data_IF_587402375572
#
_entry.id   IF_587402375572
#
_cell.length_a   1.000
_cell.length_b   1.000
_cell.length_c   1.000
_cell.angle_alpha   90.00
_cell.angle_beta   90.00
_cell.angle_gamma   90.00
#
_symmetry.space_group_name_H-M   'P 1'
#
loop_
_entity.id
_entity.type
_entity.pdbx_description
1 polymer ?
#
# COMPACT_ATOMS: atom_id res chain seq x y z
N UNK A 1 -5.43 17.66 30.58
CA UNK A 1 -6.36 16.09 31.16
C UNK A 1 -7.01 15.12 30.73
N UNK A 2 -7.74 15.30 29.37
CA UNK A 2 -7.95 14.11 28.47
C UNK A 2 -7.14 13.58 27.86
N UNK A 3 -5.98 14.39 27.46
CA UNK A 3 -4.43 13.83 26.55
C UNK A 3 -3.75 12.49 27.54
N UNK A 4 -3.40 13.07 28.52
CA UNK A 4 -3.04 11.78 30.21
C UNK A 4 -3.71 10.84 30.08
N UNK A 5 -4.84 11.05 30.20
CA UNK A 5 -6.04 9.89 30.19
C UNK A 5 -6.21 8.90 29.10
N UNK A 6 -6.20 9.54 27.72
CA UNK A 6 -5.75 8.34 26.88
C UNK A 6 -4.62 8.01 26.57
N UNK A 7 -3.21 8.68 27.14
CA UNK A 7 -2.23 7.96 27.06
C UNK A 7 -1.51 6.65 28.08
N UNK A 8 -2.32 7.00 28.82
CA UNK A 8 -2.44 5.36 29.79
C UNK A 8 -3.73 4.56 29.52
N UNK A 9 -4.34 4.86 28.32
CA UNK A 9 -4.90 3.51 27.67
C UNK A 9 -4.00 2.56 27.22
N UNK A 10 -4.52 1.21 27.59
CA UNK A 10 -4.17 0.11 27.56
C UNK A 10 -4.02 -0.68 26.24
N UNK A 11 -2.88 -1.05 25.52
CA UNK A 11 -2.78 -1.15 24.21
C UNK A 11 -2.24 -2.12 23.89
N UNK A 12 -2.55 -4.06 23.11
CA UNK A 12 -1.65 -5.10 22.96
C UNK A 12 -0.27 -4.12 21.95
N UNK A 13 0.59 -5.16 22.38
CA UNK A 13 2.26 -5.31 21.54
C UNK A 13 1.67 -5.93 20.22
N UNK A 14 1.62 -5.79 19.15
CA UNK A 14 1.61 -6.17 17.96
C UNK A 14 2.68 -7.39 17.89
N UNK A 15 3.16 -7.44 18.93
CA UNK A 15 4.63 -8.65 18.51
C UNK A 15 4.88 -9.87 19.37
N UNK A 16 4.33 -9.04 20.76
CA UNK A 16 4.56 -9.99 21.70
C UNK A 16 3.03 -10.40 23.01
N UNK A 17 1.98 -9.60 22.07
CA UNK A 17 0.61 -9.34 22.63
C UNK A 17 0.31 -9.37 23.98
N UNK A 18 1.38 -8.55 24.71
CA UNK A 18 1.10 -7.91 26.19
C UNK A 18 0.37 -6.07 26.14
N UNK A 19 -0.10 -6.26 26.89
CA UNK A 19 -0.48 -4.90 27.67
C UNK A 19 0.52 -3.75 27.78
N UNK A 20 0.47 -2.81 26.73
CA UNK A 20 1.30 -1.21 27.53
C UNK A 20 0.01 0.13 27.46
N UNK A 21 0.51 0.88 27.97
CA UNK A 21 0.21 2.34 28.15
C UNK A 21 0.24 3.13 26.75
N UNK A 22 -0.27 3.21 26.29
CA UNK A 22 0.03 3.80 24.98
C UNK A 22 0.88 4.77 24.95
N UNK A 23 1.57 5.89 26.06
CA UNK A 23 2.67 6.28 25.94
C UNK A 23 3.77 5.55 26.07
N UNK A 24 3.93 4.20 26.70
CA UNK A 24 5.08 3.44 26.33
C UNK A 24 5.31 2.30 25.56
N UNK A 25 3.91 2.28 24.68
CA UNK A 25 4.39 1.64 23.99
C UNK A 25 5.18 1.30 22.54
N UNK A 26 5.24 2.73 22.21
CA UNK A 26 6.30 3.02 21.10
C UNK A 26 7.86 2.77 21.69
N UNK A 27 7.93 2.81 22.99
CA UNK A 27 9.33 2.71 23.50
C UNK A 27 9.72 1.08 23.52
N UNK A 28 8.49 0.69 23.87
CA UNK A 28 8.26 -0.82 24.26
C UNK A 28 8.78 -1.80 22.72
N UNK A 29 8.17 -0.95 21.69
CA UNK A 29 7.71 -1.57 20.50
C UNK A 29 9.29 -1.44 19.79
N UNK A 30 10.03 -0.53 20.22
CA UNK A 30 11.30 -0.15 19.76
C UNK A 30 12.44 -0.55 20.09
N UNK A 31 12.72 -0.53 21.93
CA UNK A 31 13.58 -1.08 22.36
C UNK A 31 13.48 -1.97 23.16
N UNK A 32 12.14 -2.42 24.01
CA UNK A 32 12.35 -3.43 24.85
C UNK A 32 11.58 -4.56 24.36
N UNK A 33 10.71 -4.76 23.35
CA UNK A 33 9.95 -6.00 23.46
C UNK A 33 10.86 -7.21 22.31
N UNK A 34 10.98 -8.15 22.94
CA UNK A 34 11.72 -9.63 23.07
C UNK A 34 11.20 -9.78 21.17
N UNK A 35 10.38 -9.95 21.10
CA UNK A 35 9.56 -10.37 19.84
C UNK A 35 9.91 -9.13 18.55
N UNK A 36 9.78 -8.32 18.87
CA UNK A 36 10.45 -6.60 17.85
C UNK A 36 10.73 -7.48 16.70
N UNK A 37 10.54 -7.31 15.89
CA UNK A 37 11.38 -7.65 14.24
C UNK A 37 12.77 -7.02 14.36
N UNK A 38 13.85 -7.09 14.30
CA UNK A 38 15.07 -6.72 13.97
C UNK A 38 15.71 -7.31 12.67
N UNK A 39 17.33 -7.28 12.75
CA UNK A 39 17.68 -7.10 11.47
C UNK A 39 19.07 -7.39 11.87
N UNK A 40 19.86 -8.68 11.24
CA UNK A 40 20.93 -8.96 11.40
C UNK A 40 22.25 -7.53 11.02
N UNK A 41 23.21 -7.43 11.66
CA UNK A 41 24.03 -6.56 11.90
C UNK A 41 24.79 -6.39 9.67
N UNK A 42 25.24 -7.32 10.09
CA UNK A 42 25.34 -7.91 8.37
C UNK A 42 24.44 -7.57 7.15
N UNK A 43 23.26 -6.89 7.63
CA UNK A 43 22.45 -6.70 6.63
C UNK A 43 22.90 -5.81 5.46
N UNK A 44 24.24 -4.63 6.14
CA UNK A 44 24.84 -3.79 5.15
C UNK A 44 25.43 -4.64 4.35
N UNK A 45 25.89 -6.10 3.87
CA UNK A 45 26.10 -6.95 3.62
C UNK A 45 25.66 -8.05 2.82
N UNK A 46 24.56 -7.34 3.01
CA UNK A 46 23.52 -9.02 2.19
C UNK A 46 22.78 -9.53 2.85
N UNK A 47 22.92 -9.71 4.07
CA UNK A 47 22.52 -10.39 4.98
C UNK A 47 20.42 -10.27 4.97
N UNK A 48 19.82 -11.29 4.38
CA UNK A 48 18.61 -11.13 4.28
C UNK A 48 17.53 -11.46 5.81
N UNK A 49 18.48 -11.89 7.21
CA UNK A 49 17.89 -12.09 7.85
C UNK A 49 16.60 -10.99 8.71
N UNK A 50 15.57 -11.38 9.01
CA UNK A 50 14.97 -10.92 9.71
C UNK A 50 13.75 -11.42 10.91
N UNK A 51 13.93 -11.53 12.16
CA UNK A 51 13.69 -12.01 13.01
C UNK A 51 13.13 -11.57 14.33
N UNK A 52 12.48 -12.18 15.18
CA UNK A 52 12.42 -11.51 16.94
C UNK A 52 13.92 -11.16 17.19
N UNK A 53 14.11 -10.19 17.67
CA UNK A 53 15.16 -10.18 18.59
C UNK A 53 15.83 -11.27 19.68
N UNK A 54 15.19 -12.00 20.32
CA UNK A 54 15.55 -13.16 21.14
C UNK A 54 16.55 -14.23 20.05
N UNK A 55 16.12 -14.28 19.08
CA UNK A 55 16.86 -15.13 17.76
C UNK A 55 17.88 -14.20 17.21
N UNK A 56 18.46 -12.76 17.34
CA UNK A 56 19.72 -12.48 16.66
C UNK A 56 21.23 -12.54 17.17
N UNK A 57 21.20 -12.76 18.45
CA UNK A 57 22.24 -13.46 19.19
C UNK A 57 22.99 -14.68 18.31
N UNK A 58 21.45 -15.45 18.44
CA UNK A 58 22.14 -16.80 17.67
C UNK A 58 22.47 -16.90 16.45
N UNK A 59 21.46 -16.05 15.76
CA UNK A 59 21.69 -15.78 14.41
C UNK A 59 23.34 -15.04 13.86
N UNK A 60 23.37 -14.02 14.80
CA UNK A 60 24.93 -13.93 14.29
C UNK A 60 25.85 -14.21 14.33
N UNK A 61 26.00 -15.28 15.55
CA UNK A 61 26.42 -16.05 15.86
C UNK A 61 27.13 -17.28 14.35
N UNK A 62 25.88 -17.11 14.12
CA UNK A 62 26.09 -18.35 12.71
C UNK A 62 25.87 -17.81 11.39
N UNK A 63 25.70 -16.62 11.57
CA UNK A 63 25.61 -16.07 10.09
C UNK A 63 27.16 -16.13 9.26
N UNK A 64 26.04 -16.45 7.99
CA UNK A 64 27.07 -16.99 6.84
C UNK A 64 28.07 -15.99 6.03
N UNK A 65 27.36 -14.14 6.37
CA UNK A 65 27.66 -13.21 5.57
C UNK A 65 29.44 -12.32 5.78
N UNK A 66 29.44 -13.14 7.14
CA UNK A 66 31.04 -12.28 7.62
C UNK A 66 31.88 -13.36 6.18
N UNK A 67 31.85 -14.49 6.07
CA UNK A 67 32.53 -15.50 5.60
C UNK A 67 32.20 -15.74 3.99
N UNK A 68 31.31 -15.01 3.43
CA UNK A 68 31.17 -15.06 2.18
C UNK A 68 32.23 -14.23 1.60
N UNK A 69 32.90 -14.85 0.17
CA UNK A 69 33.76 -14.48 -0.61
C UNK A 69 32.93 -13.38 -1.32
N UNK A 70 34.35 -11.63 -2.04
CA UNK A 70 33.78 -10.84 -2.25
C UNK A 70 32.92 -10.74 -3.65
N UNK A 71 32.78 -11.72 -4.10
CA UNK A 71 31.97 -12.06 -5.91
C UNK A 71 30.43 -12.74 -4.90
N UNK A 72 30.26 -13.74 -3.89
CA UNK A 72 28.84 -13.66 -3.73
C UNK A 72 28.05 -12.64 -3.02
N UNK A 73 29.15 -11.31 -1.88
CA UNK A 73 28.85 -10.23 -1.84
C UNK A 73 28.13 -9.18 -2.55
N UNK A 74 29.07 -9.48 -3.77
CA UNK A 74 28.82 -8.50 -4.76
C UNK A 74 27.48 -8.96 -5.86
N UNK A 75 27.01 -9.59 -5.70
CA UNK A 75 26.21 -10.43 -6.19
C UNK A 75 24.43 -9.83 -5.07
N UNK A 76 24.53 -9.95 -3.85
CA UNK A 76 23.78 -9.39 -2.87
C UNK A 76 23.59 -8.17 -3.26
N UNK A 77 24.93 -7.61 -3.10
CA UNK A 77 24.84 -5.60 -3.24
C UNK A 77 24.19 -5.33 -4.10
N UNK A 78 24.82 -5.87 -5.22
CA UNK A 78 23.64 -5.51 -6.40
C UNK A 78 22.09 -5.93 -6.93
N UNK A 79 21.88 -6.65 -6.25
CA UNK A 79 20.29 -6.69 -5.76
C UNK A 79 19.44 -6.32 -4.87
N UNK A 80 20.42 -5.41 -3.62
CA UNK A 80 20.11 -4.27 -3.12
C UNK A 80 20.03 -2.93 -3.94
N UNK A 81 21.69 -3.07 -4.40
CA UNK A 81 21.34 -1.67 -5.09
C UNK A 81 20.47 -1.00 -6.01
N UNK A 82 19.74 -2.40 -6.91
CA UNK A 82 18.98 -2.40 -7.71
C UNK A 82 17.60 -1.90 -6.86
N UNK A 83 16.84 -2.49 -5.98
CA UNK A 83 15.88 -2.29 -5.37
C UNK A 83 15.82 -0.90 -4.90
N UNK A 84 17.15 -0.01 -4.26
CA UNK A 84 17.45 1.10 -3.92
C UNK A 84 16.97 1.82 -5.32
N UNK A 85 17.80 1.87 -6.43
CA UNK A 85 17.44 2.69 -7.59
C UNK A 85 16.05 2.05 -8.05
N UNK A 86 14.96 1.83 -7.75
CA UNK A 86 14.25 1.17 -8.27
C UNK A 86 12.89 2.30 -7.40
N UNK A 87 13.63 2.49 -6.07
CA UNK A 87 12.91 3.22 -5.15
C UNK A 87 12.87 4.49 -5.21
N UNK A 88 13.93 4.95 -5.88
CA UNK A 88 14.81 6.73 -6.19
C UNK A 88 14.34 6.35 -7.08
N UNK A 89 14.02 5.72 -8.22
CA UNK A 89 13.37 6.21 -9.43
C UNK A 89 11.90 6.72 -8.89
N UNK A 90 10.92 6.39 -8.17
CA UNK A 90 9.82 6.10 -8.59
C UNK A 90 9.49 7.38 -7.10
N UNK A 91 10.26 7.40 -6.18
CA UNK A 91 10.27 9.34 -5.65
C UNK A 91 10.56 10.03 -7.08
N UNK A 92 11.42 10.11 -7.26
CA UNK A 92 12.19 11.78 -8.50
C UNK A 92 10.86 11.26 -9.72
N UNK A 93 9.88 10.50 -10.01
CA UNK A 93 8.75 10.41 -10.48
C UNK A 93 7.44 11.07 -9.97
N UNK A 94 7.56 10.62 -8.37
CA UNK A 94 6.09 11.74 -7.75
C UNK A 94 6.81 12.88 -7.52
N UNK A 95 8.21 13.29 -7.43
CA UNK A 95 8.43 14.75 -7.40
C UNK A 95 8.72 15.67 -8.53
N UNK A 96 8.59 14.64 -9.86
CA UNK A 96 8.59 15.20 -11.42
C UNK A 96 6.98 15.53 -11.28
N UNK A 97 6.09 14.48 -11.08
CA UNK A 97 4.48 15.13 -11.19
C UNK A 97 3.95 16.36 -10.14
N UNK A 98 4.64 16.06 -8.96
CA UNK A 98 4.09 17.50 -8.43
C UNK A 98 4.82 18.84 -9.17
N UNK A 99 5.40 18.69 -9.90
CA UNK A 99 5.81 19.97 -10.65
C UNK A 99 4.84 20.25 -11.69
N UNK A 100 4.26 19.73 -11.84
CA UNK A 100 2.55 20.15 -12.57
C UNK A 100 1.59 20.82 -12.25
N UNK A 101 1.01 21.98 -12.95
CA UNK A 101 0.49 23.10 -12.17
C UNK A 101 -0.86 22.03 -12.00
N UNK A 102 -1.76 21.33 -12.51
CA UNK A 102 -2.88 20.95 -12.41
C UNK A 102 -2.50 19.42 -11.14
N UNK A 103 -2.74 19.86 -10.10
CA UNK A 103 -2.64 18.58 -9.12
C UNK A 103 -3.88 18.34 -8.49
N UNK A 104 -4.95 17.35 -8.33
CA UNK A 104 -5.91 17.30 -7.77
C UNK A 104 -5.83 15.99 -6.75
N UNK A 105 -6.11 16.50 -5.06
CA UNK A 105 -6.04 15.65 -4.42
C UNK A 105 -7.83 15.43 -3.67
N UNK A 106 -8.14 13.95 -3.26
CA UNK A 106 -9.27 13.80 -2.44
C UNK A 106 -9.18 12.65 -2.06
N UNK A 107 -9.93 12.52 -0.50
CA UNK A 107 -10.40 10.86 0.08
C UNK A 107 -11.56 10.25 -0.63
N UNK A 108 -11.27 8.98 -1.18
CA UNK A 108 -12.16 8.32 -1.62
C UNK A 108 -12.70 7.41 -1.34
N UNK A 109 -13.72 6.89 -0.73
CA UNK A 109 -14.65 6.22 -0.08
C UNK A 109 -15.14 5.00 -0.89
N UNK A 110 -15.45 4.12 -0.52
CA UNK A 110 -15.82 2.84 -1.43
C UNK A 110 -16.37 2.18 -0.54
N UNK A 111 -17.67 1.80 -0.90
CA UNK A 111 -18.88 1.86 -0.69
C UNK A 111 -19.06 -0.15 -1.30
N UNK A 112 -19.35 -0.88 -0.28
CA UNK A 112 -18.86 -2.62 -1.04
C UNK A 112 -20.50 -2.78 -1.55
N UNK A 113 -20.74 -2.90 -3.08
CA UNK A 113 -21.69 -3.97 -3.28
C UNK A 113 -22.29 -5.30 -3.75
N UNK A 114 -23.11 -5.79 -4.12
CA UNK A 114 -23.21 -7.14 -4.26
C UNK A 114 -23.78 -7.33 -5.79
N UNK A 115 -23.76 -8.39 -6.85
CA UNK A 115 -24.64 -8.31 -7.53
C UNK A 115 -25.18 -9.69 -7.32
N UNK A 116 -26.53 -9.46 -7.88
CA UNK A 116 -27.63 -10.54 -8.17
C UNK A 116 -27.57 -12.10 -8.55
N UNK A 117 -25.83 -12.36 -9.58
CA UNK A 117 -26.00 -13.31 -9.83
C UNK A 117 -25.99 -14.73 -8.95
N UNK A 118 -26.22 -15.90 -9.63
CA UNK A 118 -26.07 -17.11 -9.35
C UNK A 118 -24.95 -17.50 -8.17
N UNK A 119 -23.84 -16.32 -8.54
CA UNK A 119 -22.61 -16.55 -7.67
C UNK A 119 -22.52 -15.00 -7.05
N UNK A 120 -22.72 -14.98 -6.13
CA UNK A 120 -22.85 -13.32 -5.29
C UNK A 120 -21.48 -13.15 -5.34
N UNK A 121 -21.02 -11.75 -6.50
CA UNK A 121 -19.81 -11.05 -6.54
C UNK A 121 -19.73 -9.62 -5.65
N UNK A 122 -18.96 -9.44 -5.00
CA UNK A 122 -18.35 -8.50 -3.87
C UNK A 122 -17.29 -7.99 -4.94
N UNK A 123 -17.99 -6.16 -5.05
CA UNK A 123 -17.82 -4.97 -5.75
C UNK A 123 -17.36 -3.93 -4.81
N UNK A 124 -17.40 -2.72 -5.23
CA UNK A 124 -16.71 -1.86 -4.29
C UNK A 124 -16.91 -0.40 -5.73
N UNK A 125 -17.69 0.61 -4.97
CA UNK A 125 -17.57 1.62 -6.12
C UNK A 125 -17.67 3.24 -5.17
N UNK A 126 -17.14 3.80 -5.67
CA UNK A 126 -17.05 5.30 -4.87
C UNK A 126 -17.99 5.98 -5.06
N UNK A 127 -18.98 6.58 -4.75
CA UNK A 127 -19.91 8.35 -5.07
C UNK A 127 -19.04 8.54 -6.35
N UNK A 128 -19.65 9.99 -6.92
CA UNK A 128 -19.29 10.36 -7.90
C UNK A 128 -18.36 11.49 -6.72
N UNK A 129 -17.21 12.38 -7.66
CA UNK A 129 -16.61 12.91 -6.70
C UNK A 129 -15.93 13.42 -8.05
N UNK A 130 -15.76 15.19 -7.73
CA UNK A 130 -15.10 16.03 -8.41
C UNK A 130 -13.49 16.20 -7.89
N UNK A 131 -12.86 16.49 -9.56
CA UNK A 131 -11.86 16.86 -8.72
C UNK A 131 -10.83 17.18 -10.05
N UNK A 132 -9.80 18.23 -10.10
CA UNK A 132 -9.27 18.60 -11.93
C UNK A 132 -10.71 19.89 -12.50
N UNK A 133 -11.64 20.22 -11.75
CA UNK A 133 -13.07 20.21 -12.86
C UNK A 133 -13.53 18.59 -13.57
N UNK A 134 -13.41 17.57 -13.23
CA UNK A 134 -13.76 16.69 -13.84
C UNK A 134 -14.52 16.05 -13.10
N UNK A 135 -15.54 15.02 -13.44
CA UNK A 135 -16.08 14.23 -12.46
C UNK A 135 -15.93 12.65 -12.94
N UNK A 136 -15.48 12.16 -11.60
CA UNK A 136 -14.81 10.60 -11.32
C UNK A 136 -15.72 9.39 -10.81
N UNK A 137 -15.29 8.66 -11.17
CA UNK A 137 -16.19 7.02 -9.89
C UNK A 137 -15.03 6.40 -10.00
N UNK A 138 -14.25 6.06 -8.85
CA UNK A 138 -13.33 4.78 -8.94
C UNK A 138 -14.42 3.23 -8.76
N UNK A 139 -13.86 2.26 -9.61
CA UNK A 139 -14.70 1.02 -9.18
C UNK A 139 -13.61 0.13 -8.54
N UNK A 140 -13.99 -0.81 -7.77
CA UNK A 140 -13.21 -1.95 -7.40
C UNK A 140 -14.01 -3.46 -6.92
N UNK A 141 -13.10 -4.30 -7.78
CA UNK A 141 -13.73 -5.98 -7.65
C UNK A 141 -12.26 -6.51 -6.73
N UNK A 142 -12.66 -8.20 -6.16
CA UNK A 142 -11.52 -8.60 -5.28
C UNK A 142 -11.52 -9.76 -6.21
N UNK A 143 -10.11 -10.41 -6.12
CA UNK A 143 -9.98 -11.61 -7.21
C UNK A 143 -10.23 -11.53 -8.33
N UNK A 144 -10.05 -10.51 -9.08
CA UNK A 144 -10.42 -10.11 -10.46
C UNK A 144 -11.54 -11.25 -10.95
N UNK A 145 -12.67 -11.42 -10.30
CA UNK A 145 -13.90 -11.80 -10.79
C UNK A 145 -13.43 -14.01 -10.95
N UNK A 146 -12.10 -14.15 -10.02
CA UNK A 146 -12.46 -15.86 -10.65
C UNK A 146 -13.54 -16.62 -9.65
N UNK A 147 -13.59 -17.60 -10.82
CA UNK A 147 -15.45 -18.27 -10.97
C UNK A 147 -15.48 -18.84 -9.24
N UNK A 148 -14.36 -19.33 -9.09
CA UNK A 148 -14.52 -19.62 -7.59
C UNK A 148 -13.62 -19.13 -6.16
N UNK A 149 -14.27 -18.45 -5.48
CA UNK A 149 -13.56 -17.67 -4.41
C UNK A 149 -13.04 -18.70 -3.35
N UNK A 150 -13.52 -20.02 -3.42
CA UNK A 150 -13.14 -20.55 -2.20
C UNK A 150 -11.74 -21.43 -2.72
N UNK A 151 -11.08 -21.36 -4.30
CA UNK A 151 -10.02 -22.59 -4.49
C UNK A 151 -8.46 -21.34 -4.15
N UNK A 152 -8.64 -19.98 -3.77
CA UNK A 152 -7.51 -19.37 -3.65
C UNK A 152 -7.29 -18.41 -2.28
N UNK A 153 -6.72 -18.72 -1.81
CA UNK A 153 -6.67 -18.10 -0.47
C UNK A 153 -5.49 -16.67 -0.13
N UNK A 154 -5.52 -16.34 -1.69
CA UNK A 154 -4.94 -15.37 -2.06
C UNK A 154 -5.81 -14.55 -2.51
N UNK A 155 -6.12 -13.51 -1.59
CA UNK A 155 -6.66 -12.39 -1.90
C UNK A 155 -6.23 -10.92 -2.36
N UNK A 156 -6.57 -10.29 -3.71
CA UNK A 156 -6.68 -9.08 -4.24
C UNK A 156 -7.68 -8.42 -4.53
N UNK A 157 -7.26 -6.78 -4.51
CA UNK A 157 -8.08 -6.16 -4.71
C UNK A 157 -7.14 -5.28 -5.80
N UNK A 158 -8.45 -5.13 -7.19
CA UNK A 158 -8.11 -4.50 -8.73
C UNK A 158 -8.95 -3.49 -8.51
N UNK A 159 -8.64 -2.12 -9.52
CA UNK A 159 -9.24 -0.83 -9.30
C UNK A 159 -9.16 -0.33 -10.72
N UNK A 160 -10.40 0.97 -10.98
CA UNK A 160 -10.53 1.61 -12.22
C UNK A 160 -10.83 2.47 -11.96
N UNK A 161 -10.07 4.06 -12.68
CA UNK A 161 -10.22 5.17 -12.62
C UNK A 161 -11.47 5.28 -13.75
N UNK A 162 -12.61 6.02 -13.79
CA UNK A 162 -13.52 6.16 -14.88
C UNK A 162 -13.94 8.04 -14.77
N UNK A 163 -13.99 8.45 -15.79
CA UNK A 163 -14.32 9.70 -16.24
C UNK A 163 -16.08 9.34 -16.50
N UNK A 164 -16.52 10.40 -15.64
CA UNK A 164 -18.15 10.73 -15.86
C UNK A 164 -18.50 12.02 -16.59
N UNK A 165 -17.56 12.88 -16.75
CA UNK A 165 -17.87 14.61 -16.89
C UNK A 165 -17.44 14.77 -18.77
N UNK A 166 -18.24 14.55 -19.62
CA UNK A 166 -17.63 14.89 -20.89
C UNK A 166 -16.65 16.04 -20.88
N UNK A 167 -15.27 15.76 -21.63
CA UNK A 167 -14.40 16.65 -22.20
C UNK A 167 -14.30 16.93 -23.25
N UNK A 168 -13.88 17.89 -23.78
CA UNK A 168 -13.53 18.73 -24.73
C UNK A 168 -12.63 18.57 -25.90
N UNK A 169 -11.51 17.93 -25.00
CA UNK A 169 -10.20 17.08 -25.38
C UNK A 169 -9.62 16.78 -24.63
N UNK A 170 -9.09 15.33 -25.04
CA UNK A 170 -8.23 14.21 -24.41
C UNK A 170 -7.41 14.82 -23.50
N UNK A 171 -7.61 13.92 -22.05
CA UNK A 171 -6.69 14.47 -20.83
C UNK A 171 -5.84 13.43 -20.23
N UNK A 172 -4.71 13.82 -21.01
CA UNK A 172 -3.33 12.88 -20.30
C UNK A 172 -3.25 13.11 -18.74
N UNK A 173 -3.53 11.92 -18.15
CA UNK A 173 -3.83 11.96 -16.78
C UNK A 173 -2.41 10.90 -15.99
N UNK A 174 -2.06 11.14 -14.82
CA UNK A 174 -1.18 10.16 -13.87
C UNK A 174 -1.93 10.39 -12.86
N UNK A 175 -2.33 8.90 -11.99
CA UNK A 175 -2.68 9.48 -10.60
C UNK A 175 -2.27 7.56 -9.73
N UNK A 176 -2.25 8.02 -8.93
CA UNK A 176 -2.29 6.93 -8.02
C UNK A 176 -3.03 6.88 -6.80
N UNK A 177 -3.35 5.57 -5.99
CA UNK A 177 -4.13 5.67 -4.66
C UNK A 177 -3.44 5.05 -3.81
N UNK A 178 -3.70 5.82 -2.44
CA UNK A 178 -2.88 5.78 -1.47
C UNK A 178 -3.63 5.25 0.11
N UNK A 179 -2.74 4.90 1.14
CA UNK A 179 -3.68 4.58 2.24
C UNK A 179 -4.33 5.93 2.76
N UNK A 180 -5.87 5.95 3.41
CA UNK A 180 -6.79 7.15 3.79
C UNK A 180 -6.16 7.18 5.77
N UNK A 181 -6.92 8.53 6.04
CA UNK A 181 -6.53 8.96 7.37
C UNK A 181 -6.30 8.33 8.01
N UNK A 182 -7.12 6.73 8.36
CA UNK A 182 -7.23 6.07 9.65
C UNK A 182 -7.01 4.41 9.44
N UNK A 183 -6.52 4.05 7.99
CA UNK A 183 -5.85 3.14 7.96
C UNK A 183 -4.48 2.57 8.13
N UNK A 184 -4.62 1.25 8.82
CA UNK A 184 -2.93 0.67 9.12
C UNK A 184 -2.25 -0.09 8.10
N UNK A 185 -3.48 -0.26 6.37
CA UNK A 185 -3.31 -1.12 5.58
C UNK A 185 -1.88 -0.24 4.43
N UNK A 186 -0.82 -1.55 4.63
CA UNK A 186 0.47 -0.97 3.79
C UNK A 186 -0.07 -1.58 1.93
N UNK A 187 -0.28 -0.05 1.62
CA UNK A 187 -0.40 -0.23 -0.10
C UNK A 187 0.61 1.10 -0.88
N UNK A 188 2.14 -0.03 -1.82
CA UNK A 188 2.51 0.80 -2.07
C UNK A 188 2.24 1.68 -3.25
N UNK A 189 3.02 2.68 -2.95
CA UNK A 189 2.61 3.81 -4.38
C UNK A 189 3.01 3.18 -5.94
N UNK A 190 2.05 3.15 -6.89
CA UNK A 190 2.43 2.76 -8.15
C UNK A 190 1.39 4.20 -8.98
N UNK A 191 2.15 4.63 -10.10
CA UNK A 191 1.86 6.03 -10.56
C UNK A 191 1.16 4.73 -11.98
N UNK A 192 -0.01 5.13 -12.08
CA UNK A 192 -1.02 4.57 -13.54
C UNK A 192 -0.82 6.24 -14.15
N UNK A 193 -1.00 6.04 -16.07
CA UNK A 193 -0.92 7.05 -16.33
C UNK A 193 -1.88 6.35 -17.81
N UNK A 194 -3.13 7.18 -17.97
CA UNK A 194 -4.11 7.32 -19.07
C UNK A 194 -4.08 8.74 -19.84
N UNK A 195 -4.76 8.26 -20.71
CA UNK A 195 -5.29 9.48 -21.49
C UNK A 195 -6.89 9.17 -21.36
N UNK A 196 -7.66 10.13 -21.04
CA UNK A 196 -9.14 9.87 -21.12
C UNK A 196 -9.72 11.04 -22.12
N UNK A 197 -10.72 10.28 -22.91
CA UNK A 197 -11.49 10.88 -23.92
C UNK A 197 -12.93 10.71 -23.76
N UNK A 198 -13.85 10.83 -24.56
CA UNK A 198 -15.21 10.61 -24.60
C UNK A 198 -15.37 9.57 -25.50
N UNK A 199 -14.29 8.51 -25.85
CA UNK A 199 -14.52 7.15 -26.32
C UNK A 199 -13.73 6.18 -25.35
N UNK A 200 -12.90 6.96 -24.72
CA UNK A 200 -11.75 5.94 -23.69
C UNK A 200 -11.91 6.98 -22.60
N UNK A 201 -13.50 6.51 -21.75
CA UNK A 201 -13.26 7.13 -20.10
C UNK A 201 -12.84 6.77 -19.75
N UNK A 202 -12.65 5.11 -19.49
CA UNK A 202 -12.28 4.49 -18.24
C UNK A 202 -10.83 3.68 -18.59
N UNK A 203 -9.99 3.57 -17.36
CA UNK A 203 -8.90 2.95 -16.96
C UNK A 203 -9.16 1.18 -17.86
N UNK A 204 -8.12 0.55 -17.39
CA UNK A 204 -8.22 -0.81 -17.26
C UNK A 204 -8.30 -1.28 -15.99
N UNK A 205 -8.46 -2.35 -14.88
CA UNK A 205 -8.53 -2.68 -14.13
C UNK A 205 -6.87 -3.11 -13.40
N UNK A 206 -6.38 -2.09 -12.70
CA UNK A 206 -4.91 -2.44 -12.37
C UNK A 206 -4.92 -2.84 -10.91
N UNK A 207 -3.92 -3.57 -10.52
CA UNK A 207 -3.60 -4.33 -9.28
C UNK A 207 -3.65 -2.98 -7.68
N UNK A 208 -4.54 -2.91 -7.00
CA UNK A 208 -4.39 -2.15 -5.93
C UNK A 208 -2.92 -3.03 -5.48
N UNK A 209 -1.49 -2.47 -5.09
CA UNK A 209 -0.49 -3.00 -4.32
C UNK A 209 -0.43 -3.29 -3.11
N UNK A 210 -1.18 -3.61 -2.48
CA UNK A 210 -1.43 -4.02 -0.82
C UNK A 210 0.11 -5.02 -0.68
N UNK A 211 0.71 -5.18 0.63
CA UNK A 211 1.86 -5.75 0.91
C UNK A 211 1.44 -7.17 0.96
N UNK A 212 0.60 -8.00 1.70
CA UNK A 212 0.00 -8.86 1.36
C UNK A 212 -1.51 -9.27 1.39
N UNK A 213 -1.80 -10.76 1.73
CA UNK A 213 -3.13 -11.22 1.89
C UNK A 213 -3.69 -11.21 3.22
N UNK A 214 -2.51 -10.69 4.11
CA UNK A 214 -3.52 -10.81 5.78
C UNK A 214 -3.99 -9.05 5.55
N UNK A 215 -3.10 -7.98 5.17
CA UNK A 215 -3.43 -6.81 4.57
C UNK A 215 -4.29 -6.53 4.40
N UNK A 216 -4.93 -7.05 3.11
CA UNK A 216 -5.93 -7.59 1.54
C UNK A 216 -7.03 -7.85 2.74
N UNK A 217 -6.70 -8.42 3.83
CA UNK A 217 -7.88 -9.05 4.28
C UNK A 217 -9.05 -7.86 5.38
N UNK A 218 -7.63 -7.23 6.20
CA UNK A 218 -8.29 -6.55 7.30
C UNK A 218 -8.83 -5.17 5.96
N UNK A 219 -8.51 -4.75 5.39
CA UNK A 219 -8.90 -3.88 4.09
C UNK A 219 -10.64 -4.42 3.84
N UNK A 220 -10.19 -5.31 2.99
CA UNK A 220 -12.17 -6.24 2.96
C UNK A 220 -12.85 -6.55 4.34
N UNK A 221 -12.27 -6.71 5.74
CA UNK A 221 -13.45 -6.84 6.70
C UNK A 221 -13.97 -5.16 6.73
N UNK A 222 -13.43 -4.18 6.31
CA UNK A 222 -13.59 -2.89 6.57
C UNK A 222 -15.19 -2.75 6.42
N UNK A 223 -16.15 -2.16 6.76
CA UNK A 223 -17.67 -1.77 5.91
C UNK A 223 -16.89 -1.00 4.89
N UNK A 224 -16.65 -0.03 5.31
CA UNK A 224 -16.30 0.64 3.77
C UNK A 224 -14.55 0.90 3.42
N UNK A 225 -14.19 0.63 2.47
CA UNK A 225 -12.52 1.33 2.19
C UNK A 225 -12.43 2.82 1.90
N UNK A 226 -11.50 3.00 2.82
CA UNK A 226 -11.14 4.88 2.56
C UNK A 226 -9.52 4.86 2.01
N UNK A 227 -9.56 5.31 0.32
CA UNK A 227 -8.19 5.62 0.07
C UNK A 227 -8.17 7.29 -0.38
N UNK A 228 -6.80 7.47 -0.78
CA UNK A 228 -6.57 8.75 -1.29
C UNK A 228 -6.34 8.69 -2.55
N UNK A 229 -7.13 9.59 -2.88
CA UNK A 229 -6.18 9.74 -4.99
C UNK A 229 -5.60 10.87 -5.16
N UNK A 230 -4.53 10.96 -5.48
CA UNK A 230 -3.60 11.70 -6.50
C UNK A 230 -4.40 11.26 -7.76
N UNK A 231 -4.65 12.95 -8.94
CA UNK A 231 -4.22 13.00 -10.24
C UNK A 231 -4.01 14.00 -10.47
N UNK A 232 -3.23 13.65 -11.77
CA UNK A 232 -2.10 15.07 -12.06
C UNK A 232 -2.00 15.37 -13.49
N UNK A 233 -3.04 15.94 -13.84
CA UNK A 233 -3.14 16.53 -15.33
C UNK A 233 -2.03 16.97 -15.78
N UNK A 234 -1.07 16.10 -17.03
CA UNK A 234 -0.53 16.32 -17.62
C UNK A 234 -0.66 17.49 -18.74
N UNK A 235 -0.15 18.79 -18.59
CA UNK A 235 -0.41 19.96 -19.69
C UNK A 235 0.77 19.43 -20.90
N UNK A 236 0.60 19.32 -22.03
CA UNK A 236 1.19 19.42 -23.00
C UNK A 236 1.78 20.56 -23.52
#
# INVERSE_FOLDING_TARGET
AVEKAVSELPTDCPFCLKQFPRSSLERHQREECQDRVTQCKYKRIGCPWKGPFHELPAHEEECCHPTKTGTELMGFLGEMDQSHRRELTLYNSIFSLLCYEKIGFTEVQFRPYRTDDFITRLYYETPRFTVLNQTWVLKARVNDSERNPNLSCKRTLSFQLILKSKVNSAIECSFLLLKGPYDDVRIKPVIHHHAFSNDTNETDYVPLPITDSVECNKLLAAKNINLRLFIFQIQK
#
